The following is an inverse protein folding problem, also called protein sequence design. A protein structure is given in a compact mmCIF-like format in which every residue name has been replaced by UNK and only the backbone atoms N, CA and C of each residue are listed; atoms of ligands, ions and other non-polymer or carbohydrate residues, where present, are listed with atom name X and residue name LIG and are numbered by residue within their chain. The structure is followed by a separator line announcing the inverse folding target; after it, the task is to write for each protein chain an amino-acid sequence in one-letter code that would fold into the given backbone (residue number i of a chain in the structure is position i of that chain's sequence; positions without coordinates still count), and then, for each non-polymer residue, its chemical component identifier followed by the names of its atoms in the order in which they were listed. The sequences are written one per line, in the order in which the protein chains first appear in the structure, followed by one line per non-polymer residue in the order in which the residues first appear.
data_IF_841139134491
#
_entry.id   IF_841139134491
#
_cell.length_a   1.000
_cell.length_b   1.000
_cell.length_c   1.000
_cell.angle_alpha   90.00
_cell.angle_beta   90.00
_cell.angle_gamma   90.00
#
_symmetry.space_group_name_H-M   'P 1'
#
loop_
_entity.id
_entity.type
_entity.pdbx_description
1 polymer ?
#
# COMPACT_ATOMS: atom_id res chain seq x y z
N UNK A 1 22.87 18.85 -14.05
CA UNK A 1 22.25 17.12 -13.91
C UNK A 1 20.85 17.40 -13.09
N UNK A 2 20.22 17.57 -14.10
CA UNK A 2 18.78 17.32 -13.77
C UNK A 2 18.01 16.18 -13.39
N UNK A 3 18.13 15.53 -12.42
CA UNK A 3 17.38 14.88 -11.78
C UNK A 3 15.44 15.28 -11.75
N UNK A 4 14.78 14.88 -12.77
CA UNK A 4 13.13 14.92 -13.13
C UNK A 4 12.81 13.61 -12.49
N UNK A 5 12.62 13.99 -10.94
CA UNK A 5 11.74 13.16 -10.49
C UNK A 5 10.60 12.74 -10.68
N UNK A 6 10.58 11.94 -11.73
CA UNK A 6 9.01 10.90 -12.66
C UNK A 6 8.47 10.57 -11.08
N UNK A 7 7.47 11.32 -10.79
CA UNK A 7 6.30 11.11 -10.63
C UNK A 7 5.23 10.28 -11.36
N UNK A 8 5.86 8.88 -11.87
CA UNK A 8 5.18 8.19 -12.92
C UNK A 8 4.15 7.10 -12.16
N UNK A 9 3.10 7.22 -12.59
CA UNK A 9 2.15 5.96 -12.63
C UNK A 9 2.80 4.98 -12.61
N UNK A 10 3.07 3.94 -11.55
CA UNK A 10 3.62 2.58 -11.24
C UNK A 10 3.05 1.94 -12.74
N UNK A 11 4.00 1.40 -13.70
CA UNK A 11 3.49 1.16 -15.03
C UNK A 11 2.93 -0.20 -14.95
N UNK A 12 1.79 -0.68 -15.06
CA UNK A 12 1.28 -1.82 -15.16
C UNK A 12 2.17 -3.19 -15.30
N UNK A 13 3.15 -3.18 -16.06
CA UNK A 13 4.33 -4.07 -16.37
C UNK A 13 5.46 -4.30 -15.04
N UNK A 14 5.49 -3.07 -14.15
CA UNK A 14 6.35 -2.85 -13.33
C UNK A 14 5.65 -4.08 -12.23
N UNK A 15 4.29 -3.86 -11.62
CA UNK A 15 3.32 -4.23 -10.64
C UNK A 15 3.10 -5.93 -11.24
N UNK A 16 3.15 -6.03 -12.86
CA UNK A 16 2.92 -7.42 -13.03
C UNK A 16 4.59 -8.32 -13.02
N UNK A 17 5.58 -7.21 -13.13
CA UNK A 17 6.64 -8.21 -11.94
C UNK A 17 7.18 -8.22 -11.32
N UNK A 18 6.76 -7.68 -9.90
CA UNK A 18 6.49 -7.59 -8.70
C UNK A 18 5.60 -8.78 -8.58
N UNK A 19 4.15 -9.57 -9.13
CA UNK A 19 3.33 -10.09 -8.74
C UNK A 19 4.17 -11.13 -8.94
N UNK A 20 4.74 -11.45 -10.70
CA UNK A 20 5.26 -12.73 -10.93
C UNK A 20 7.06 -12.92 -10.16
N UNK A 21 7.76 -12.17 -9.43
CA UNK A 21 8.21 -11.93 -8.81
C UNK A 21 8.37 -12.67 -7.34
N UNK A 22 7.36 -12.15 -6.65
CA UNK A 22 6.88 -13.04 -5.52
C UNK A 22 6.30 -14.20 -5.69
N UNK A 23 5.47 -14.60 -6.82
CA UNK A 23 5.13 -15.83 -7.37
C UNK A 23 6.00 -16.76 -7.19
N UNK A 24 7.02 -16.65 -7.84
CA UNK A 24 8.43 -17.32 -8.22
C UNK A 24 9.46 -17.36 -6.84
N UNK A 25 9.19 -16.52 -5.77
CA UNK A 25 9.81 -16.48 -4.53
C UNK A 25 8.70 -17.53 -3.20
N UNK A 26 7.93 -17.50 -3.84
CA UNK A 26 6.96 -18.72 -2.96
C UNK A 26 6.87 -20.17 -3.73
N UNK A 27 7.34 -20.40 -5.17
CA UNK A 27 7.90 -21.38 -5.62
C UNK A 27 8.97 -21.92 -5.06
N UNK A 28 10.07 -21.08 -5.16
CA UNK A 28 11.89 -21.47 -4.46
C UNK A 28 11.46 -21.80 -3.02
N UNK A 29 10.57 -21.22 -2.35
CA UNK A 29 10.75 -21.76 -0.98
C UNK A 29 9.84 -23.09 -0.57
N UNK A 30 8.67 -23.12 -1.48
CA UNK A 30 8.20 -24.58 -1.67
C UNK A 30 9.37 -25.16 -2.06
N UNK A 31 10.04 -25.15 -2.98
CA UNK A 31 11.13 -26.15 -2.94
C UNK A 31 12.14 -26.58 -2.32
N UNK A 32 12.76 -25.21 -1.65
CA UNK A 32 13.55 -25.49 -0.44
C UNK A 32 12.98 -26.12 0.70
N UNK A 33 11.72 -25.90 0.90
CA UNK A 33 10.90 -26.70 2.60
C UNK A 33 11.02 -28.05 1.74
N UNK A 34 10.92 -28.72 0.66
CA UNK A 34 10.92 -29.96 0.17
C UNK A 34 12.46 -30.75 0.43
N UNK A 35 13.62 -30.01 -0.47
CA UNK A 35 14.73 -30.15 -0.02
C UNK A 35 15.33 -30.38 1.61
N UNK A 36 14.90 -29.54 2.23
CA UNK A 36 14.83 -29.64 3.81
C UNK A 36 14.05 -30.55 4.35
N UNK A 37 12.75 -31.01 3.72
CA UNK A 37 12.34 -32.12 4.34
C UNK A 37 13.09 -33.53 3.78
N UNK A 38 13.44 -33.90 2.50
CA UNK A 38 14.54 -34.77 2.31
C UNK A 38 15.88 -34.95 2.90
N UNK A 39 16.27 -33.66 3.79
CA UNK A 39 17.42 -33.83 4.34
C UNK A 39 17.21 -34.11 5.59
N UNK A 40 16.32 -33.68 6.33
CA UNK A 40 16.04 -34.09 7.57
C UNK A 40 15.92 -35.96 7.67
N UNK A 41 15.27 -36.35 6.19
CA UNK A 41 15.13 -38.17 5.76
C UNK A 41 16.37 -38.35 6.15
N UNK A 42 17.53 -37.90 5.35
CA UNK A 42 18.66 -38.62 4.83
C UNK A 42 19.51 -38.59 5.98
N UNK A 43 18.98 -37.29 7.13
CA UNK A 43 19.66 -36.93 8.59
C UNK A 43 19.35 -37.99 9.37
N UNK A 44 18.29 -38.14 9.40
CA UNK A 44 17.45 -39.63 10.35
C UNK A 44 18.09 -41.09 9.74
N UNK A 45 18.02 -41.47 8.91
CA UNK A 45 18.67 -41.97 8.11
C UNK A 45 20.07 -42.84 8.68
N UNK A 46 20.78 -41.67 8.14
CA UNK A 46 22.31 -41.85 8.58
C UNK A 46 22.32 -41.71 9.94
N UNK A 47 21.82 -41.05 11.04
CA UNK A 47 21.55 -41.42 12.50
C UNK A 47 21.12 -42.65 13.07
N UNK A 48 20.14 -43.52 12.08
CA UNK A 48 19.53 -44.90 12.39
C UNK A 48 21.01 -45.66 12.14
N UNK A 49 21.57 -45.56 10.87
CA UNK A 49 22.67 -46.32 10.15
C UNK A 49 23.82 -46.29 11.55
N UNK A 50 24.09 -45.13 11.92
CA UNK A 50 25.16 -45.00 12.72
C UNK A 50 24.89 -45.90 13.92
N UNK A 51 23.70 -46.01 14.53
CA UNK A 51 23.04 -46.31 15.69
C UNK A 51 23.70 -48.20 15.63
N UNK A 52 22.99 -48.36 14.28
CA UNK A 52 23.27 -49.58 14.22
C UNK A 52 24.67 -50.21 13.99
N UNK A 53 25.48 -49.76 13.16
CA UNK A 53 26.22 -50.14 13.41
C UNK A 53 27.38 -50.03 14.40
N UNK A 54 27.44 -49.09 15.85
CA UNK A 54 27.50 -48.99 16.81
C UNK A 54 27.71 -50.01 17.98
N UNK A 55 26.00 -49.98 17.70
CA UNK A 55 25.37 -51.07 18.38
C UNK A 55 26.00 -52.58 18.05
N UNK A 56 25.94 -53.00 16.21
CA UNK A 56 26.70 -54.56 16.09
C UNK A 56 28.21 -54.67 16.05
N UNK A 57 28.87 -53.41 16.08
CA UNK A 57 30.41 -53.22 15.95
C UNK A 57 31.31 -52.75 17.79
N UNK A 58 29.89 -53.03 18.89
CA UNK A 58 30.23 -52.57 19.92
C UNK A 58 31.29 -53.88 20.73
N UNK A 59 31.21 -54.53 20.48
CA UNK A 59 32.51 -55.65 21.12
C UNK A 59 33.76 -55.72 20.32
N UNK A 60 33.98 -55.21 19.51
CA UNK A 60 35.36 -55.27 18.20
C UNK A 60 35.79 -53.54 17.71
N UNK A 61 35.13 -52.39 18.57
CA UNK A 61 35.79 -51.16 17.87
C UNK A 61 36.71 -51.18 18.71
N UNK A 62 37.78 -50.60 17.93
CA UNK A 62 38.85 -49.80 18.31
C UNK A 62 39.36 -48.29 18.82
N UNK A 63 39.86 -48.12 19.62
CA UNK A 63 39.71 -46.26 20.15
C UNK A 63 39.86 -45.70 19.04
N UNK A 64 40.37 -45.85 18.09
CA UNK A 64 40.80 -44.53 16.80
C UNK A 64 39.26 -44.78 16.09
N UNK A 65 38.55 -46.03 15.89
CA UNK A 65 36.98 -46.07 15.22
C UNK A 65 36.32 -45.05 16.36
N UNK A 66 36.10 -46.03 17.56
CA UNK A 66 35.61 -44.90 18.51
C UNK A 66 36.00 -43.34 18.12
N UNK A 67 36.69 -42.99 18.39
CA UNK A 67 36.73 -41.70 17.66
C UNK A 67 36.40 -40.84 16.97
N UNK A 68 36.23 -41.50 15.17
CA UNK A 68 35.63 -41.53 14.22
C UNK A 68 34.26 -41.63 14.58
N UNK A 69 33.73 -42.68 15.01
CA UNK A 69 32.15 -42.66 15.18
C UNK A 69 31.55 -41.61 15.79
N UNK A 70 32.59 -40.73 17.36
CA UNK A 70 32.00 -39.63 17.93
C UNK A 70 32.38 -38.52 17.24
N UNK A 71 33.28 -38.10 16.58
CA UNK A 71 33.51 -37.18 14.96
C UNK A 71 32.44 -36.63 14.17
N UNK A 72 31.95 -38.42 13.66
CA UNK A 72 30.96 -38.26 12.65
C UNK A 72 29.63 -38.00 13.73
N UNK A 73 29.18 -38.49 14.92
CA UNK A 73 27.74 -37.98 15.53
C UNK A 73 28.34 -36.44 16.23
N UNK A 74 28.96 -35.80 16.05
CA UNK A 74 29.62 -34.56 16.94
C UNK A 74 29.02 -33.59 15.02
N UNK A 75 29.27 -33.85 13.68
CA UNK A 75 29.24 -33.69 12.78
C UNK A 75 27.81 -33.34 12.29
N UNK A 76 27.29 -34.67 12.61
CA UNK A 76 25.34 -34.99 12.28
C UNK A 76 24.97 -34.28 13.11
N UNK A 77 25.26 -34.12 14.49
CA UNK A 77 24.48 -33.23 15.09
C UNK A 77 24.75 -31.44 15.02
N UNK A 78 25.93 -30.96 14.40
CA UNK A 78 25.67 -29.59 13.76
C UNK A 78 24.91 -29.70 12.55
N UNK A 79 25.30 -30.76 11.46
CA UNK A 79 23.94 -30.37 10.49
C UNK A 79 22.39 -30.35 10.48
N UNK A 80 22.27 -31.48 11.64
CA UNK A 80 21.15 -31.10 12.12
C UNK A 80 20.56 -29.87 12.34
N UNK A 81 21.54 -28.99 13.65
CA UNK A 81 20.95 -27.86 14.18
C UNK A 81 20.76 -26.85 13.01
N UNK A 82 22.16 -26.79 11.92
CA UNK A 82 21.73 -25.91 10.61
C UNK A 82 20.25 -26.46 10.06
N UNK A 83 20.12 -27.64 9.94
CA UNK A 83 18.70 -27.88 9.34
C UNK A 83 17.84 -27.33 9.95
N UNK A 84 17.71 -27.09 11.22
CA UNK A 84 16.81 -26.61 11.93
C UNK A 84 16.32 -25.02 11.93
N UNK A 85 17.72 -24.36 12.02
CA UNK A 85 17.83 -22.99 11.49
C UNK A 85 17.04 -22.71 10.19
N UNK A 86 17.62 -23.07 8.83
CA UNK A 86 17.36 -23.66 7.65
C UNK A 86 16.18 -23.28 7.39
N UNK A 87 15.34 -24.35 8.41
CA UNK A 87 13.68 -24.29 8.21
C UNK A 87 13.05 -23.31 9.04
N UNK A 88 14.08 -22.78 10.04
CA UNK A 88 12.90 -21.67 10.88
C UNK A 88 13.24 -20.38 10.19
N UNK A 89 14.15 -19.97 9.51
CA UNK A 89 14.34 -19.05 8.31
C UNK A 89 13.68 -19.06 6.90
N UNK A 90 13.32 -19.91 6.78
CA UNK A 90 12.25 -20.31 5.70
C UNK A 90 10.98 -20.32 5.84
N UNK A 91 10.89 -20.82 7.22
CA UNK A 91 9.22 -20.65 7.76
C UNK A 91 9.23 -19.06 7.83
N UNK A 92 9.95 -18.10 8.46
CA UNK A 92 9.85 -17.17 8.55
C UNK A 92 9.96 -16.01 7.33
N UNK A 93 10.73 -16.35 6.15
CA UNK A 93 10.43 -16.43 4.88
C UNK A 93 9.13 -16.06 4.52
N UNK A 94 8.04 -17.46 4.54
CA UNK A 94 7.25 -18.02 4.05
C UNK A 94 6.45 -16.98 4.28
N UNK A 95 6.01 -16.77 5.65
CA UNK A 95 5.27 -15.53 6.46
C UNK A 95 5.54 -14.01 6.13
N UNK A 96 6.51 -14.00 6.19
CA UNK A 96 6.97 -12.12 5.56
C UNK A 96 6.44 -12.08 3.61
N UNK A 97 6.63 -13.52 3.00
CA UNK A 97 6.20 -13.36 1.84
C UNK A 97 4.64 -13.42 2.04
N UNK A 98 3.89 -14.07 2.81
CA UNK A 98 2.80 -13.81 2.65
C UNK A 98 2.04 -12.63 2.81
N UNK A 99 2.58 -11.87 3.58
CA UNK A 99 2.15 -10.36 4.39
C UNK A 99 2.53 -9.39 3.17
N UNK A 100 3.67 -9.82 2.55
CA UNK A 100 4.28 -8.48 1.12
C UNK A 100 2.75 -8.61 0.17
N UNK A 101 2.94 -10.41 0.31
CA UNK A 101 1.83 -10.63 -0.89
C UNK A 101 0.17 -10.29 -0.54
N UNK A 102 0.07 -9.98 0.73
CA UNK A 102 -1.41 -9.80 1.24
C UNK A 102 -1.35 -8.29 0.62
N UNK A 103 -0.49 -7.56 1.27
CA UNK A 103 -0.54 -6.24 0.90
C UNK A 103 -0.25 -5.80 -0.54
N UNK A 104 0.44 -6.29 -1.42
CA UNK A 104 0.73 -6.21 -2.69
C UNK A 104 -0.94 -6.10 -3.40
N UNK A 105 -1.83 -7.08 -2.92
CA UNK A 105 -3.04 -7.13 -3.49
C UNK A 105 -4.12 -6.60 -2.85
N UNK A 106 -3.72 -5.98 -1.77
CA UNK A 106 -4.79 -5.24 -1.04
C UNK A 106 -4.57 -3.20 -1.56
N UNK A 107 -3.32 -3.75 -1.60
CA UNK A 107 -2.96 -2.06 -2.37
C UNK A 107 -3.07 -2.33 -4.20
N UNK A 108 -3.35 -3.19 -4.94
CA UNK A 108 -3.89 -3.30 -6.06
C UNK A 108 -5.37 -3.15 -5.86
N UNK A 109 -5.99 -3.40 -5.41
CA UNK A 109 -7.69 -3.32 -4.84
C UNK A 109 -7.93 -1.70 -4.54
N UNK A 110 -7.19 -1.34 -3.79
CA UNK A 110 -7.13 0.26 -3.81
C UNK A 110 -6.43 0.72 -4.94
N UNK A 111 -5.74 0.63 -5.94
CA UNK A 111 -5.12 1.29 -6.70
C UNK A 111 -6.63 1.06 -8.54
N UNK A 112 -7.19 0.27 -8.19
CA UNK A 112 -8.17 -0.26 -9.53
C UNK A 112 -9.10 0.68 -9.10
N UNK A 113 -9.88 0.65 -7.76
CA UNK A 113 -10.63 1.08 -6.94
C UNK A 113 -10.83 3.05 -7.35
N UNK A 114 -8.93 3.66 -6.99
CA UNK A 114 -8.80 4.69 -7.21
C UNK A 114 -8.53 5.18 -8.83
N UNK A 115 -8.38 3.99 -9.94
CA UNK A 115 -8.27 4.93 -10.90
C UNK A 115 -9.91 4.63 -11.48
N UNK A 116 -10.75 4.04 -11.29
CA UNK A 116 -12.37 3.79 -11.41
C UNK A 116 -12.70 5.35 -11.19
N UNK A 117 -12.37 5.60 -9.81
CA UNK A 117 -12.89 6.67 -9.11
C UNK A 117 -12.54 8.55 -9.93
N UNK A 118 -11.30 7.95 -10.37
CA UNK A 118 -10.10 8.91 -11.48
C UNK A 118 -10.80 9.27 -12.45
N UNK A 119 -11.35 7.69 -13.23
CA UNK A 119 -11.87 8.15 -14.46
C UNK A 119 -13.35 8.23 -14.37
N UNK A 120 -14.25 8.37 -13.20
CA UNK A 120 -15.25 8.94 -13.01
C UNK A 120 -15.49 10.02 -13.06
N UNK A 121 -14.43 11.04 -12.54
CA UNK A 121 -14.62 11.81 -11.80
C UNK A 121 -14.06 12.75 -13.02
N UNK A 122 -13.18 12.40 -13.72
CA UNK A 122 -12.82 13.11 -15.20
C UNK A 122 -14.32 13.11 -16.31
N UNK A 123 -15.00 11.82 -16.31
CA UNK A 123 -15.73 11.92 -17.18
C UNK A 123 -17.11 13.15 -16.57
N UNK A 124 -17.57 12.95 -15.28
CA UNK A 124 -17.94 13.67 -14.56
C UNK A 124 -17.19 15.69 -14.78
N UNK A 125 -16.14 15.74 -14.79
CA UNK A 125 -15.72 16.88 -15.08
C UNK A 125 -15.65 17.40 -16.76
N UNK A 126 -15.69 16.20 -17.92
CA UNK A 126 -15.97 16.65 -19.08
C UNK A 126 -17.44 17.08 -19.03
N UNK A 127 -18.22 16.44 -18.42
CA UNK A 127 -19.80 16.44 -18.51
C UNK A 127 -19.97 18.21 -17.88
N UNK A 128 -19.36 18.51 -16.70
CA UNK A 128 -19.72 19.36 -16.34
C UNK A 128 -19.00 20.61 -17.38
N UNK A 129 -17.87 20.58 -17.88
CA UNK A 129 -17.21 21.26 -18.97
C UNK A 129 -18.08 21.58 -20.34
N UNK A 130 -18.48 20.80 -20.78
CA UNK A 130 -19.56 20.92 -21.71
C UNK A 130 -20.81 21.29 -21.63
N UNK A 131 -20.79 21.35 -20.28
CA UNK A 131 -22.60 21.94 -19.93
C UNK A 131 -21.94 23.47 -19.74
N UNK A 132 -21.12 23.57 -18.95
CA UNK A 132 -20.59 24.96 -19.34
C UNK A 132 -20.53 25.42 -20.89
N UNK A 133 -19.62 25.17 -21.55
CA UNK A 133 -19.91 25.72 -22.34
C UNK A 133 -20.61 25.68 -23.67
N UNK A 134 -21.79 24.72 -23.11
CA UNK A 134 -23.32 24.66 -23.76
C UNK A 134 -23.91 26.11 -23.30
N UNK A 135 -23.92 26.17 -22.12
CA UNK A 135 -24.86 27.37 -21.03
C UNK A 135 -24.25 28.47 -21.51
N UNK A 136 -22.89 28.76 -22.21
CA UNK A 136 -21.98 30.50 -22.52
C UNK A 136 -23.37 30.15 -23.83
N UNK A 137 -23.02 29.43 -24.46
CA UNK A 137 -23.50 29.53 -26.18
C UNK A 137 -25.13 29.41 -26.11
N UNK A 138 -25.79 29.37 -24.98
CA UNK A 138 -27.61 29.66 -24.66
C UNK A 138 -27.77 30.65 -24.36
N UNK A 139 -26.84 31.18 -23.50
CA UNK A 139 -27.16 32.84 -22.79
C UNK A 139 -26.82 33.96 -23.90
N UNK A 140 -27.45 33.75 -25.19
CA UNK A 140 -27.77 35.13 -25.71
C UNK A 140 -28.99 35.39 -25.99
N UNK A 141 -30.14 35.19 -24.93
CA UNK A 141 -31.10 35.69 -24.69
C UNK A 141 -31.19 36.10 -23.08
N UNK A 142 -31.53 37.15 -22.47
CA UNK A 142 -31.95 37.38 -21.32
C UNK A 142 -30.87 37.75 -20.63
N UNK A 143 -30.20 39.05 -20.81
CA UNK A 143 -29.59 40.21 -19.66
C UNK A 143 -30.33 40.20 -18.62
N UNK A 144 -30.21 39.54 -17.10
CA UNK A 144 -30.64 40.04 -16.30
C UNK A 144 -29.47 39.09 -15.15
N UNK A 145 -28.53 39.44 -15.44
CA UNK A 145 -27.79 39.12 -14.07
C UNK A 145 -27.93 39.57 -12.89
N UNK A 146 -28.48 38.87 -12.11
CA UNK A 146 -28.87 38.73 -10.79
C UNK A 146 -27.65 38.79 -9.84
N UNK A 147 -27.60 40.25 -8.72
CA UNK A 147 -26.63 40.30 -7.75
C UNK A 147 -26.07 39.31 -7.04
N UNK A 148 -26.45 38.45 -7.01
CA UNK A 148 -26.75 36.95 -6.48
C UNK A 148 -25.44 36.16 -6.94
N UNK A 149 -25.46 36.56 -8.33
CA UNK A 149 -24.99 35.01 -9.24
C UNK A 149 -23.66 35.84 -9.51
N UNK A 150 -23.59 37.07 -9.20
CA UNK A 150 -22.10 38.23 -9.11
C UNK A 150 -21.44 38.04 -7.64
N UNK A 151 -22.11 37.68 -6.50
CA UNK A 151 -21.67 37.10 -5.08
C UNK A 151 -21.27 35.66 -5.32
N UNK A 152 -22.00 34.65 -6.04
CA UNK A 152 -21.56 34.05 -5.87
C UNK A 152 -20.24 33.47 -6.38
N UNK A 153 -19.99 34.21 -7.91
CA UNK A 153 -18.49 33.82 -8.51
C UNK A 153 -17.64 34.80 -7.56
N UNK A 154 -17.71 35.74 -6.55
CA UNK A 154 -17.09 35.94 -5.93
C UNK A 154 -16.73 35.08 -4.98
N UNK A 155 -17.64 34.91 -4.16
CA UNK A 155 -17.40 33.69 -3.10
C UNK A 155 -16.38 32.16 -4.07
N UNK A 156 -16.77 32.04 -4.81
CA UNK A 156 -16.05 31.12 -5.55
C UNK A 156 -14.52 31.14 -5.64
N UNK A 157 -14.51 32.68 -6.37
CA UNK A 157 -13.24 33.21 -6.42
C UNK A 157 -12.63 33.37 -5.07
N UNK A 158 -13.15 33.39 -4.17
CA UNK A 158 -12.41 34.01 -2.77
C UNK A 158 -12.12 32.64 -2.61
N UNK A 159 -12.92 31.15 -2.27
CA UNK A 159 -12.59 29.88 -1.80
C UNK A 159 -11.51 29.00 -3.19
N UNK A 160 -11.28 29.64 -4.63
CA UNK A 160 -10.11 29.16 -5.21
C UNK A 160 -9.18 29.81 -4.58
N UNK A 161 -9.17 31.32 -3.99
CA UNK A 161 -7.94 31.87 -3.73
C UNK A 161 -7.74 30.91 -2.57
N UNK A 162 -8.22 31.17 -1.49
CA UNK A 162 -7.78 29.93 -0.58
C UNK A 162 -7.51 29.13 -0.01
N UNK A 163 -7.87 28.14 -1.50
CA UNK A 163 -7.44 26.42 -1.74
C UNK A 163 -6.10 26.62 -2.40
N UNK A 164 -5.53 28.25 -2.96
CA UNK A 164 -4.53 28.06 -3.59
C UNK A 164 -3.09 28.22 -2.33
N UNK A 165 -3.68 29.29 -1.69
CA UNK A 165 -3.08 29.91 -0.53
C UNK A 165 -2.83 28.45 0.15
N UNK A 166 -3.77 27.62 0.64
CA UNK A 166 -3.62 26.26 2.03
C UNK A 166 -2.47 25.65 0.37
N UNK A 167 -2.22 25.20 -0.44
CA UNK A 167 -1.83 24.65 -1.54
C UNK A 167 -0.22 24.60 -1.40
N UNK A 168 -0.03 26.39 -1.53
CA UNK A 168 1.16 26.90 -1.29
C UNK A 168 1.68 26.61 0.55
N UNK A 169 1.31 27.14 1.36
CA UNK A 169 1.21 26.39 2.55
C UNK A 169 1.71 24.94 2.95
N UNK A 170 0.83 23.91 2.44
CA UNK A 170 0.87 22.56 2.39
C UNK A 170 2.67 22.64 1.38
N UNK A 171 2.68 22.99 1.00
CA UNK A 171 3.86 22.80 -0.09
C UNK A 171 5.56 23.71 1.00
N UNK A 172 5.47 24.91 1.46
CA UNK A 172 6.33 24.94 2.16
C UNK A 172 6.54 24.03 3.40
N UNK A 173 5.16 23.52 4.13
CA UNK A 173 5.64 23.01 5.26
C UNK A 173 6.05 21.22 4.33
N UNK A 174 5.86 20.84 3.63
CA UNK A 174 6.47 19.64 3.15
C UNK A 174 7.70 20.12 2.58
N UNK A 175 8.70 21.35 2.43
CA UNK A 175 10.16 21.89 2.76
C UNK A 175 10.26 21.74 3.77
N UNK A 176 9.64 21.94 4.81
CA UNK A 176 10.04 22.24 6.16
C UNK A 176 9.97 20.76 7.08
N UNK A 177 9.82 19.84 6.33
CA UNK A 177 9.46 18.25 7.31
C UNK A 177 10.82 17.65 6.94
N UNK A 178 11.66 18.00 5.46
CA UNK A 178 13.02 17.35 5.57
C UNK A 178 14.57 17.60 6.27
N UNK A 179 13.93 17.98 7.30
CA UNK A 179 14.90 18.08 8.66
C UNK A 179 14.89 17.12 9.97
N UNK A 180 15.83 16.78 10.67
CA UNK A 180 15.86 15.91 11.36
C UNK A 180 14.99 15.93 12.98
N UNK A 181 14.18 15.09 13.14
CA UNK A 181 13.41 14.94 14.38
C UNK A 181 13.52 16.25 15.58
N UNK A 182 11.78 16.37 15.58
CA UNK A 182 11.30 16.83 17.12
C UNK A 182 9.89 16.18 16.87
N UNK A 183 9.69 15.05 17.95
CA UNK A 183 8.56 14.81 17.91
C UNK A 183 7.15 14.55 18.77
N UNK A 184 7.63 16.51 19.26
CA UNK A 184 6.39 16.57 19.70
C UNK A 184 5.63 18.00 18.85
N UNK A 185 6.08 18.27 17.58
CA UNK A 185 5.97 19.27 16.64
C UNK A 185 5.22 17.93 15.82
N UNK A 186 5.69 17.03 15.74
CA UNK A 186 4.67 15.88 15.07
C UNK A 186 3.83 15.98 15.42
N UNK A 187 3.50 15.54 16.64
CA UNK A 187 2.16 15.32 17.43
C UNK A 187 1.31 16.44 17.28
N UNK A 188 1.81 18.05 17.59
CA UNK A 188 0.73 18.80 17.81
C UNK A 188 0.57 18.82 16.06
N UNK A 189 1.02 18.76 15.07
CA UNK A 189 1.05 19.11 13.38
C UNK A 189 -0.20 17.83 12.97
N UNK A 190 0.04 16.59 13.85
CA UNK A 190 -1.10 15.67 13.70
C UNK A 190 -2.44 16.14 14.07
N UNK A 191 -2.48 17.10 15.11
CA UNK A 191 -3.32 16.83 16.27
C UNK A 191 -4.43 18.78 14.98
N UNK A 192 -3.62 19.11 14.42
CA UNK A 192 -3.54 19.95 13.39
C UNK A 192 -4.30 19.58 12.44
N UNK A 193 -3.50 18.58 11.44
CA UNK A 193 -4.20 18.09 10.58
C UNK A 193 -5.68 17.36 11.01
N UNK A 194 -5.73 16.86 11.95
CA UNK A 194 -7.24 15.94 12.57
C UNK A 194 -8.71 17.10 12.73
N UNK A 195 -7.59 18.25 13.15
CA UNK A 195 -8.71 19.67 13.32
C UNK A 195 -8.81 19.74 11.86
N UNK A 196 -8.16 20.19 10.65
CA UNK A 196 -8.60 20.60 9.52
C UNK A 196 -9.11 19.44 8.94
N UNK A 197 -8.71 18.09 9.05
CA UNK A 197 -10.00 17.30 8.30
C UNK A 197 -11.18 17.25 9.10
N UNK A 198 -11.49 17.31 9.84
CA UNK A 198 -12.59 17.32 10.67
C UNK A 198 -13.33 18.89 10.13
N UNK A 199 -12.86 19.53 9.45
CA UNK A 199 -13.38 21.25 10.09
C UNK A 199 -13.89 20.89 7.63
N UNK A 200 -12.87 19.61 7.46
CA UNK A 200 -13.26 19.16 5.47
C UNK A 200 -14.45 18.77 5.45
N UNK A 201 -14.63 17.60 6.93
CA UNK A 201 -15.56 17.00 6.68
C UNK A 201 -17.14 17.91 7.03
N UNK A 202 -16.72 18.90 7.86
CA UNK A 202 -17.96 19.65 8.16
C UNK A 202 -18.74 20.61 7.12
N UNK A 203 -17.35 21.31 6.20
CA UNK A 203 -17.89 21.65 4.95
C UNK A 203 -18.54 21.05 3.62
N UNK A 204 -18.48 20.16 3.60
CA UNK A 204 -18.43 18.79 2.86
C UNK A 204 -19.82 18.67 3.57
N UNK A 205 -20.55 18.75 4.69
CA UNK A 205 -21.91 18.21 4.81
C UNK A 205 -22.95 19.40 4.88
N UNK A 206 -21.89 20.94 4.95
CA UNK A 206 -22.40 22.30 4.54
C UNK A 206 -23.34 21.88 3.01
N UNK A 207 -21.90 21.85 2.07
CA UNK A 207 -22.25 21.74 1.02
C UNK A 207 -23.20 21.03 0.39
N UNK A 208 -23.52 19.78 0.71
CA UNK A 208 -24.57 18.46 0.71
C UNK A 208 -25.32 19.12 1.45
N UNK A 209 -25.90 20.02 2.33
CA UNK A 209 -27.01 20.93 2.67
C UNK A 209 -27.33 21.90 2.20
N UNK A 210 -26.27 22.66 1.41
CA UNK A 210 -26.81 23.90 0.30
C UNK A 210 -27.49 23.16 -0.81
N UNK A 211 -26.82 22.09 -1.29
CA UNK A 211 -27.16 21.49 -2.44
C UNK A 211 -28.53 21.23 -2.32
N UNK A 212 -28.51 20.31 -1.40
CA UNK A 212 -29.96 19.87 -1.16
C UNK A 212 -31.09 20.77 -1.35
N UNK A 213 -31.16 22.09 -0.11
CA UNK A 213 -31.72 23.20 -0.15
C UNK A 213 -31.98 23.80 -1.49
N UNK A 214 -30.74 23.67 -2.45
CA UNK A 214 -31.02 24.11 -3.48
C UNK A 214 -31.82 23.36 -5.27
N UNK A 215 -31.64 21.68 -4.50
CA UNK A 215 -32.73 21.08 -5.14
C UNK A 215 -34.02 21.09 -4.57
N UNK A 216 -34.12 21.55 -3.60
CA UNK A 216 -35.69 21.17 -2.62
C UNK A 216 -36.22 22.84 -3.41
N UNK A 217 -35.52 23.62 -3.35
CA UNK A 217 -35.80 25.12 -4.18
C UNK A 217 -36.52 25.01 -5.57
N UNK A 218 -35.38 24.63 -6.26
CA UNK A 218 -35.61 24.03 -7.68
C UNK A 218 -37.40 23.33 -8.00
N UNK A 219 -36.76 22.09 -6.79
CA UNK A 219 -38.39 21.00 -7.17
C UNK A 219 -39.52 22.09 -6.92
N UNK A 220 -39.50 22.89 -5.59
CA UNK A 220 -40.74 23.65 -5.31
C UNK A 220 -41.28 24.54 -6.63
N UNK A 221 -40.00 25.18 -7.08
CA UNK A 221 -39.87 26.13 -8.59
C UNK A 221 -40.54 25.22 -9.45
N UNK A 222 -40.80 24.07 -9.77
CA UNK A 222 -40.96 23.01 -10.88
C UNK A 222 -42.49 22.45 -10.66
N UNK A 223 -43.04 22.64 -9.48
CA UNK A 223 -44.76 22.71 -9.15
C UNK A 223 -45.71 23.46 -9.66
N UNK A 224 -45.98 23.29 -10.56
CA UNK A 224 -47.29 24.55 -10.78
C UNK A 224 -48.19 23.91 -10.23
N UNK A 225 -48.78 24.69 -9.80
CA UNK A 225 -50.41 24.56 -9.22
C UNK A 225 -51.83 23.67 -9.87
#
# INVERSE_FOLDING_TARGET
MSMVKSNGTMDDATLAMCRESVDNAMSYVNDNRKTIAELISVQMLLQQQLTEVTSSTKDHVTEKEQQLIDDLNKKLKRSHQLIRKLKGDLDKSVEKLKVTRQKLYAQYDAVTVLQEEKDQLQADYEALKTASENSDKTSSADTSSTPDQTRLLNTLNEYKRQIAEQDQLLQQLQLQTDGPESSEELDTLKQELEKTQYALKHLTKEKKFIEGRYLEMMKNSQKPS
#
